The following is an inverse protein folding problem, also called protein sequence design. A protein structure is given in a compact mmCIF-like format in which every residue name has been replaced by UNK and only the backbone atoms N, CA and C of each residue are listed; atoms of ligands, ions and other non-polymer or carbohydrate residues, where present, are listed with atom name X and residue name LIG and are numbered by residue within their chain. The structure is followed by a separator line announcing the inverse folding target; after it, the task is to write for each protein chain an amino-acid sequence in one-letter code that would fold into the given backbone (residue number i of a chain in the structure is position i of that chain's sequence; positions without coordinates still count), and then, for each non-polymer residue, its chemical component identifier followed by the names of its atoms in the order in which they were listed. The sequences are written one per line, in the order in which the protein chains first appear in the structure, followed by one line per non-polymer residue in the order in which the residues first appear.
data_IF_679487940724
#
_entry.id   IF_679487940724
#
_cell.length_a   1.000
_cell.length_b   1.000
_cell.length_c   1.000
_cell.angle_alpha   90.00
_cell.angle_beta   90.00
_cell.angle_gamma   90.00
#
_symmetry.space_group_name_H-M   'P 1'
#
loop_
_entity.id
_entity.type
_entity.pdbx_description
1 polymer ?
#
# COMPACT_ATOMS: atom_id res chain seq x y z
N UNK A 1 74.18 -35.01 26.89
CA UNK A 1 73.48 -35.92 27.66
C UNK A 1 73.47 -35.15 29.12
N UNK A 2 72.76 -34.51 29.93
CA UNK A 2 73.40 -34.07 31.27
C UNK A 2 71.37 -33.60 31.88
N UNK A 3 71.38 -35.12 32.82
CA UNK A 3 70.25 -34.80 33.87
C UNK A 3 70.21 -33.98 34.97
N UNK A 4 69.60 -33.15 35.52
CA UNK A 4 69.49 -32.52 36.70
C UNK A 4 67.56 -32.32 37.06
N UNK A 5 67.08 -33.35 36.94
CA UNK A 5 65.87 -33.46 38.05
C UNK A 5 66.10 -32.17 39.07
N UNK A 6 64.96 -31.34 40.15
CA UNK A 6 63.65 -32.22 40.67
C UNK A 6 62.72 -31.22 41.34
N UNK A 7 61.91 -30.61 41.10
CA UNK A 7 60.83 -30.07 42.68
C UNK A 7 60.09 -28.76 42.66
N UNK A 8 58.69 -29.13 42.23
CA UNK A 8 57.48 -28.07 42.77
C UNK A 8 57.47 -27.01 43.43
N UNK A 9 57.24 -25.77 43.64
CA UNK A 9 56.39 -25.26 44.45
C UNK A 9 55.52 -24.23 43.71
N UNK A 10 54.21 -24.09 43.57
CA UNK A 10 53.14 -23.44 44.60
C UNK A 10 53.18 -22.29 44.42
N UNK A 11 51.50 -21.80 43.36
CA UNK A 11 51.11 -20.30 43.95
C UNK A 11 51.26 -19.36 43.93
N UNK A 12 50.87 -18.87 43.01
CA UNK A 12 50.15 -16.89 43.74
C UNK A 12 49.18 -16.71 42.56
N UNK A 13 48.03 -16.29 42.63
CA UNK A 13 46.71 -15.88 41.93
C UNK A 13 47.10 -14.35 41.92
N UNK A 14 46.54 -14.14 40.51
CA UNK A 14 45.64 -12.57 40.31
C UNK A 14 45.02 -12.57 39.10
N UNK A 15 43.70 -12.18 39.06
CA UNK A 15 42.50 -12.13 38.84
C UNK A 15 43.08 -10.43 38.25
N UNK A 16 42.87 -10.39 36.95
CA UNK A 16 42.74 -9.51 36.49
C UNK A 16 41.44 -9.62 35.37
N UNK A 17 40.22 -8.98 35.94
CA UNK A 17 39.88 -7.95 34.78
C UNK A 17 39.09 -9.05 33.51
N UNK A 18 37.51 -9.27 33.50
CA UNK A 18 36.84 -9.90 32.59
C UNK A 18 36.73 -8.44 31.70
N UNK A 19 37.30 -9.36 30.02
CA UNK A 19 36.64 -8.66 28.87
C UNK A 19 35.40 -8.18 28.86
N UNK A 20 35.75 -6.90 28.81
CA UNK A 20 34.39 -5.88 28.38
C UNK A 20 34.03 -5.93 27.19
N UNK A 21 33.72 -6.94 26.35
CA UNK A 21 32.66 -7.51 25.51
C UNK A 21 31.69 -6.52 25.74
N UNK A 22 31.73 -5.37 25.17
CA UNK A 22 30.47 -4.23 24.34
C UNK A 22 30.56 -5.14 23.53
N UNK A 23 29.16 -6.05 23.85
CA UNK A 23 28.17 -6.21 22.79
C UNK A 23 27.49 -5.20 22.21
N UNK A 24 28.41 -3.97 20.94
CA UNK A 24 27.55 -3.26 20.71
C UNK A 24 26.80 -3.68 19.22
N UNK A 25 25.67 -4.40 20.14
CA UNK A 25 24.74 -4.81 19.20
C UNK A 25 24.03 -3.11 18.36
N UNK A 26 25.48 -3.06 17.38
CA UNK A 26 24.47 -2.30 16.39
C UNK A 26 23.42 -2.81 16.01
N UNK A 27 22.87 -2.06 15.51
CA UNK A 27 21.31 -2.86 14.35
C UNK A 27 21.68 -2.57 13.18
N UNK A 28 21.90 -4.31 12.53
CA UNK A 28 22.44 -4.14 11.01
C UNK A 28 21.34 -3.36 10.54
N UNK A 29 21.81 -2.81 9.53
CA UNK A 29 21.23 -2.48 8.65
C UNK A 29 19.85 -3.15 7.84
N UNK A 30 18.82 -2.91 7.99
CA UNK A 30 17.75 -4.06 7.49
C UNK A 30 18.06 -4.05 6.38
N UNK A 31 17.98 -5.02 5.39
CA UNK A 31 18.58 -5.19 4.20
C UNK A 31 17.38 -5.33 3.56
N UNK A 32 17.03 -4.67 2.44
CA UNK A 32 16.44 -4.56 1.31
C UNK A 32 15.63 -5.76 0.75
N UNK A 33 14.66 -5.71 1.56
CA UNK A 33 13.29 -7.17 1.22
C UNK A 33 12.77 -6.97 -0.04
N UNK A 34 12.59 -7.64 -0.87
CA UNK A 34 11.58 -8.00 -2.15
C UNK A 34 10.43 -8.90 -1.89
N UNK A 35 9.37 -8.32 -2.47
CA UNK A 35 8.50 -9.17 -2.59
C UNK A 35 7.38 -9.41 -3.93
N UNK A 36 6.76 -9.96 -4.07
CA UNK A 36 5.65 -10.27 -4.73
C UNK A 36 4.40 -10.12 -4.17
N UNK A 37 3.31 -8.81 -5.05
CA UNK A 37 1.93 -9.37 -4.54
C UNK A 37 1.16 -9.03 -5.55
N UNK A 38 -0.10 -9.56 -5.55
CA UNK A 38 -0.77 -9.13 -6.53
C UNK A 38 -2.00 -8.21 -6.05
N UNK A 39 -2.41 -7.01 -6.75
CA UNK A 39 -3.47 -6.46 -6.15
C UNK A 39 -4.71 -6.67 -7.24
N UNK A 40 -5.92 -6.46 -7.11
CA UNK A 40 -7.49 -6.73 -7.25
C UNK A 40 -7.57 -5.11 -8.40
N UNK A 41 -8.36 -5.42 -9.08
CA UNK A 41 -8.62 -4.54 -10.03
C UNK A 41 -9.83 -3.55 -9.60
N UNK A 42 -10.44 -3.95 -8.34
CA UNK A 42 -11.56 -3.46 -7.80
C UNK A 42 -10.87 -2.75 -6.63
N UNK A 43 -10.87 -1.35 -6.30
CA UNK A 43 -10.43 -0.69 -4.80
C UNK A 43 -11.79 -0.75 -4.02
N UNK A 44 -10.78 -1.64 -2.48
CA UNK A 44 -12.24 -1.52 -1.53
C UNK A 44 -12.52 0.05 -0.69
N UNK A 45 -13.87 0.00 -0.81
CA UNK A 45 -14.44 1.23 -0.26
C UNK A 45 -15.08 0.91 1.74
N UNK A 46 -13.82 1.36 2.46
CA UNK A 46 -13.89 0.74 4.11
C UNK A 46 -14.93 1.66 4.61
N UNK A 47 -15.11 3.16 4.05
CA UNK A 47 -16.34 3.85 5.02
C UNK A 47 -15.64 4.76 5.90
N UNK A 48 -16.17 5.64 6.49
CA UNK A 48 -15.78 6.48 7.79
C UNK A 48 -15.76 5.88 8.92
N UNK A 49 -15.91 5.00 9.22
CA UNK A 49 -15.74 4.11 10.86
C UNK A 49 -14.91 3.07 10.67
N UNK A 50 -13.47 2.91 10.15
CA UNK A 50 -12.89 1.93 10.41
C UNK A 50 -11.31 2.92 10.74
N UNK A 51 -10.33 2.06 11.33
CA UNK A 51 -9.37 2.97 11.47
C UNK A 51 -8.26 2.81 10.72
N UNK A 52 -8.84 2.16 9.85
CA UNK A 52 -7.68 2.12 8.11
C UNK A 52 -7.86 3.11 7.57
N UNK A 53 -7.17 4.00 7.18
CA UNK A 53 -6.75 5.07 6.47
C UNK A 53 -6.53 4.51 4.86
N UNK A 54 -6.61 4.33 4.04
CA UNK A 54 -7.59 4.98 3.36
C UNK A 54 -9.31 4.93 3.35
N UNK A 55 -10.31 6.05 2.91
CA UNK A 55 -11.45 5.25 2.69
C UNK A 55 -11.84 4.88 1.93
N UNK A 56 -10.87 4.99 0.89
CA UNK A 56 -10.85 3.68 -0.46
C UNK A 56 -9.43 2.92 -0.65
N UNK A 57 -9.16 1.91 -1.21
CA UNK A 57 -7.87 1.93 -1.22
C UNK A 57 -7.60 0.05 -2.07
N UNK A 58 -6.32 -0.02 -2.48
CA UNK A 58 -6.66 -1.41 -3.40
C UNK A 58 -5.57 -2.41 -2.01
N UNK A 59 -6.10 -3.08 -1.49
CA UNK A 59 -5.59 -4.21 -0.49
C UNK A 59 -4.75 -5.47 -0.98
N UNK A 60 -3.31 -5.59 -1.06
CA UNK A 60 -2.56 -6.57 -1.19
C UNK A 60 -2.09 -7.14 -0.29
N UNK A 61 -1.58 -8.57 -0.19
CA UNK A 61 -1.31 -9.09 1.05
C UNK A 61 0.37 -9.80 0.37
N UNK A 62 1.05 -9.41 1.67
CA UNK A 62 2.33 -9.81 1.73
C UNK A 62 2.86 -10.91 1.95
N UNK A 63 3.74 -11.87 1.30
CA UNK A 63 3.91 -13.50 1.76
C UNK A 63 4.08 -13.77 3.05
N UNK A 64 4.44 -12.70 3.97
CA UNK A 64 4.21 -12.96 5.61
C UNK A 64 2.95 -12.66 6.24
N UNK A 65 1.93 -12.38 5.26
CA UNK A 65 0.59 -12.39 5.61
C UNK A 65 0.25 -10.83 5.82
N UNK A 66 0.88 -9.80 6.00
CA UNK A 66 0.81 -8.41 6.05
C UNK A 66 0.22 -7.62 5.08
N UNK A 67 -1.03 -6.75 5.42
CA UNK A 67 -1.45 -6.31 4.14
C UNK A 67 -1.10 -4.73 4.34
N UNK A 68 -1.01 -4.55 3.08
CA UNK A 68 -0.30 -3.13 2.47
C UNK A 68 -1.26 -2.24 1.17
N UNK A 69 -1.47 -1.30 1.22
CA UNK A 69 -2.46 -0.77 0.01
C UNK A 69 -1.23 -0.37 -0.95
N UNK A 70 -1.48 -0.57 -2.17
CA UNK A 70 -0.87 -0.67 -3.17
C UNK A 70 -0.72 0.84 -3.54
N UNK A 71 -2.04 1.83 -3.26
CA UNK A 71 -2.06 3.59 -3.69
C UNK A 71 -0.53 3.88 -3.17
N UNK A 72 -0.01 3.34 -2.13
CA UNK A 72 1.22 4.11 -0.95
C UNK A 72 2.64 3.45 -1.84
N UNK A 73 2.63 2.85 -2.99
CA UNK A 73 3.59 2.03 -3.33
C UNK A 73 4.44 3.42 -4.19
N UNK A 74 5.44 3.83 -3.80
CA UNK A 74 6.25 4.81 -4.57
C UNK A 74 6.37 4.24 -5.83
N UNK A 75 6.28 5.01 -6.93
CA UNK A 75 6.61 5.21 -8.35
C UNK A 75 6.06 4.17 -8.84
N UNK A 76 4.59 3.58 -8.44
CA UNK A 76 3.52 2.82 -9.14
C UNK A 76 2.07 3.96 -8.82
N UNK A 77 1.39 3.88 -10.45
CA UNK A 77 0.22 4.66 -10.37
C UNK A 77 -0.85 3.47 -10.67
N UNK A 78 -1.61 3.39 -9.66
CA UNK A 78 -2.74 2.46 -9.47
C UNK A 78 -3.68 2.93 -11.13
N UNK A 79 -4.03 1.71 -11.88
CA UNK A 79 -5.39 2.01 -12.70
C UNK A 79 -6.44 1.28 -12.25
N UNK A 80 -7.39 1.76 -11.91
CA UNK A 80 -8.91 1.30 -11.44
C UNK A 80 -9.28 0.67 -12.85
N UNK A 81 -9.72 -0.72 -12.41
CA UNK A 81 -10.07 -1.49 -13.43
C UNK A 81 -8.94 -2.11 -13.62
N UNK A 82 -7.88 -2.25 -13.32
CA UNK A 82 -6.55 -3.33 -13.65
C UNK A 82 -6.14 -4.27 -12.52
N UNK A 83 -5.79 -5.22 -12.55
CA UNK A 83 -5.21 -6.01 -11.78
C UNK A 83 -3.91 -6.08 -11.99
N UNK A 84 -3.09 -6.23 -10.75
CA UNK A 84 -1.90 -6.34 -11.36
C UNK A 84 -0.99 -7.40 -10.88
N UNK A 85 0.37 -8.01 -10.95
CA UNK A 85 1.12 -8.87 -10.48
C UNK A 85 2.51 -7.39 -10.31
N UNK A 86 3.10 -7.03 -9.08
CA UNK A 86 3.71 -6.47 -8.42
C UNK A 86 5.47 -6.93 -8.07
N UNK A 87 6.11 -6.43 -8.27
CA UNK A 87 7.15 -6.81 -7.82
C UNK A 87 7.58 -5.58 -7.04
N UNK A 88 8.10 -5.58 -5.83
CA UNK A 88 8.33 -4.28 -4.99
C UNK A 88 9.54 -4.88 -3.84
N UNK A 89 10.12 -3.73 -3.54
CA UNK A 89 11.34 -3.55 -2.67
C UNK A 89 11.33 -2.83 -1.58
N UNK A 90 11.40 -3.11 -0.73
CA UNK A 90 11.67 -2.25 0.86
C UNK A 90 12.59 -0.90 1.11
N UNK A 91 12.23 0.18 1.57
CA UNK A 91 13.30 0.65 1.86
C UNK A 91 13.33 1.35 2.82
N UNK A 92 13.99 2.15 3.99
CA UNK A 92 13.40 2.60 5.51
C UNK A 92 14.30 4.20 4.98
N UNK A 93 13.37 5.12 5.20
CA UNK A 93 13.57 6.20 6.34
C UNK A 93 14.86 6.51 7.35
N UNK A 94 15.01 7.68 7.13
CA UNK A 94 15.69 8.05 8.46
C UNK A 94 15.25 8.02 9.63
N UNK A 95 14.43 8.20 9.89
CA UNK A 95 13.56 7.81 11.24
C UNK A 95 13.03 6.50 11.26
N UNK A 96 13.56 5.47 10.27
CA UNK A 96 13.21 3.70 10.73
C UNK A 96 11.77 3.54 10.05
N UNK A 97 11.13 3.97 9.12
CA UNK A 97 10.06 3.87 8.77
C UNK A 97 10.11 3.43 7.40
N UNK A 98 9.22 2.28 7.18
CA UNK A 98 9.57 1.31 5.82
C UNK A 98 8.44 1.55 4.92
N UNK A 99 9.31 1.69 3.81
CA UNK A 99 7.66 1.87 2.80
C UNK A 99 8.32 1.06 1.59
N UNK A 100 7.70 0.60 0.58
CA UNK A 100 7.51 -0.07 -0.16
C UNK A 100 7.42 0.84 -1.74
N UNK A 101 8.71 0.43 -2.51
CA UNK A 101 9.20 1.02 -3.82
C UNK A 101 8.77 -0.28 -5.21
N UNK A 102 8.36 0.00 -6.30
CA UNK A 102 7.78 -0.77 -7.47
C UNK A 102 9.61 -0.49 -7.85
N UNK A 103 9.78 -1.91 -8.21
CA UNK A 103 10.67 -2.08 -9.05
C UNK A 103 10.26 -2.92 -10.37
N UNK A 104 9.16 -3.52 -10.29
CA UNK A 104 8.84 -3.96 -11.38
C UNK A 104 7.51 -4.14 -11.58
N UNK A 105 6.33 -4.27 -12.68
CA UNK A 105 5.28 -4.47 -13.40
C UNK A 105 5.54 -5.93 -13.90
N UNK A 106 4.95 -7.30 -13.22
CA UNK A 106 5.23 -8.51 -13.88
C UNK A 106 3.92 -8.66 -14.69
N UNK A 107 2.50 -8.31 -14.26
CA UNK A 107 1.58 -7.92 -15.09
C UNK A 107 0.93 -7.04 -14.87
N UNK A 108 0.21 -6.66 -15.67
CA UNK A 108 -1.02 -5.53 -15.64
C UNK A 108 -2.26 -6.32 -16.67
N UNK A 109 -3.32 -6.52 -16.20
CA UNK A 109 -4.46 -7.42 -16.86
C UNK A 109 -5.64 -6.24 -16.45
N UNK A 110 -6.24 -5.82 -17.64
CA UNK A 110 -7.33 -4.64 -17.64
C UNK A 110 -8.48 -5.60 -17.81
N UNK A 111 -9.37 -5.46 -16.70
CA UNK A 111 -11.08 -5.91 -16.60
C UNK A 111 -11.89 -5.81 -18.31
N UNK A 112 -12.29 -7.18 -18.55
CA UNK A 112 -12.91 -6.84 -19.42
C UNK A 112 -14.15 -5.33 -20.04
N UNK A 113 -14.00 -4.99 -20.91
CA UNK A 113 -15.34 -3.78 -20.99
C UNK A 113 -16.55 -4.06 -20.26
N UNK A 114 -17.36 -3.65 -19.81
CA UNK A 114 -18.37 -3.28 -19.53
C UNK A 114 -18.67 -4.64 -17.54
N UNK A 115 -17.51 -4.77 -17.38
CA UNK A 115 -17.54 -5.13 -16.10
C UNK A 115 -17.94 -4.08 -14.71
N UNK A 116 -18.80 -4.00 -14.68
CA UNK A 116 -19.61 -3.32 -13.48
C UNK A 116 -18.56 -3.44 -11.75
N UNK A 117 -18.77 -1.83 -11.41
CA UNK A 117 -18.18 -1.99 -10.08
C UNK A 117 -19.14 -1.19 -9.00
N UNK A 118 -20.11 -2.23 -7.91
CA UNK A 118 -21.04 -1.08 -6.93
C UNK A 118 -20.44 -1.21 -5.59
N UNK A 119 -20.55 0.04 -5.56
CA UNK A 119 -20.56 0.54 -4.09
C UNK A 119 -21.59 1.22 -3.36
N UNK A 120 -21.94 0.57 -2.17
CA UNK A 120 -23.38 0.77 -1.65
C UNK A 120 -22.56 1.21 -0.57
N UNK A 121 -23.90 2.27 -0.13
CA UNK A 121 -23.44 3.10 1.21
C UNK A 121 -22.00 4.29 0.93
N UNK A 122 -21.32 4.70 0.22
CA UNK A 122 -21.06 5.63 -0.16
C UNK A 122 -20.94 6.73 0.50
N UNK A 123 -20.24 7.31 1.31
CA UNK A 123 -20.74 8.81 2.13
C UNK A 123 -20.33 9.65 1.85
N UNK A 124 -20.97 10.57 1.32
CA UNK A 124 -20.81 12.02 0.99
C UNK A 124 -19.93 13.04 1.50
N UNK A 125 -18.52 12.57 1.95
CA UNK A 125 -17.97 13.55 2.75
C UNK A 125 -16.46 13.30 2.53
N UNK A 126 -15.36 14.45 2.58
CA UNK A 126 -14.21 14.52 2.36
C UNK A 126 -13.90 14.77 0.90
N UNK A 127 -14.54 14.84 0.52
CA UNK A 127 -14.89 15.25 -1.50
C UNK A 127 -14.81 13.98 -1.89
N UNK A 128 -15.49 13.09 -1.75
CA UNK A 128 -16.21 11.43 -1.62
C UNK A 128 -16.00 11.92 -3.58
N UNK A 129 -16.51 12.86 -4.05
CA UNK A 129 -17.06 13.31 -5.25
C UNK A 129 -16.49 14.62 -5.88
N UNK A 130 -15.39 14.81 -6.68
CA UNK A 130 -14.88 15.96 -7.15
C UNK A 130 -15.01 16.05 -8.95
N UNK A 131 -14.89 17.22 -9.17
CA UNK A 131 -14.86 17.72 -10.73
C UNK A 131 -13.18 17.94 -10.82
N UNK A 132 -12.50 17.01 -11.64
CA UNK A 132 -11.18 17.29 -11.79
C UNK A 132 -10.80 18.21 -12.81
N UNK A 133 -11.17 18.00 -14.04
CA UNK A 133 -11.61 18.58 -15.49
C UNK A 133 -12.45 18.78 -15.95
N UNK A 134 -12.81 19.41 -16.97
CA UNK A 134 -14.09 19.52 -17.95
C UNK A 134 -14.37 17.91 -18.34
N UNK A 135 -15.34 17.38 -18.02
CA UNK A 135 -15.86 15.63 -18.18
C UNK A 135 -15.14 15.05 -17.68
N UNK A 136 -14.05 15.26 -16.81
CA UNK A 136 -13.63 14.19 -15.78
C UNK A 136 -13.83 14.60 -14.19
N UNK A 137 -14.01 13.56 -13.57
CA UNK A 137 -14.59 13.25 -12.14
C UNK A 137 -13.56 12.62 -10.78
N UNK A 138 -13.43 13.10 -10.05
CA UNK A 138 -13.02 11.80 -9.08
C UNK A 138 -13.56 11.29 -8.39
N UNK A 139 -13.35 10.10 -7.71
CA UNK A 139 -14.09 9.06 -6.60
C UNK A 139 -12.83 8.96 -5.73
N UNK A 140 -12.80 9.55 -4.64
CA UNK A 140 -11.51 9.70 -3.74
C UNK A 140 -10.42 9.43 -4.42
N UNK A 141 -10.08 10.40 -5.16
CA UNK A 141 -8.66 10.54 -6.38
C UNK A 141 -8.98 9.26 -7.25
N UNK A 142 -9.46 8.64 -7.97
CA UNK A 142 -9.64 7.74 -8.46
C UNK A 142 -10.22 8.28 -9.64
N UNK A 143 -9.81 8.91 -11.19
CA UNK A 143 -10.65 9.35 -11.91
C UNK A 143 -11.57 8.68 -12.82
N UNK A 144 -12.60 8.96 -13.18
CA UNK A 144 -13.45 8.38 -13.67
C UNK A 144 -14.45 9.71 -14.71
N UNK A 145 -14.98 8.81 -15.90
CA UNK A 145 -16.00 9.52 -16.83
C UNK A 145 -17.72 9.46 -16.39
N UNK A 146 -18.62 10.51 -16.94
CA UNK A 146 -19.87 10.80 -16.33
C UNK A 146 -20.61 9.90 -18.20
N UNK A 147 -21.41 9.25 -17.82
CA UNK A 147 -22.55 8.48 -18.76
C UNK A 147 -23.06 9.45 -19.22
N UNK A 148 -23.57 9.99 -20.45
CA UNK A 148 -23.99 11.18 -21.19
C UNK A 148 -25.52 11.32 -20.92
N UNK A 149 -26.00 10.66 -19.70
CA UNK A 149 -27.84 11.19 -19.26
C UNK A 149 -27.22 10.90 -17.22
N UNK A 150 -26.19 11.05 -17.17
CA UNK A 150 -26.40 11.11 -15.69
C UNK A 150 -25.64 12.35 -15.03
N UNK A 151 -26.39 12.89 -13.75
CA UNK A 151 -25.74 14.07 -13.37
C UNK A 151 -24.64 14.53 -12.48
N UNK A 152 -23.76 14.24 -12.78
CA UNK A 152 -22.59 13.83 -12.29
C UNK A 152 -22.40 15.04 -10.97
N UNK A 153 -22.79 16.50 -12.01
CA UNK A 153 -22.45 17.74 -11.39
C UNK A 153 -23.35 17.79 -10.39
N UNK A 154 -24.44 17.68 -10.06
CA UNK A 154 -24.90 17.33 -8.82
C UNK A 154 -24.57 16.26 -7.76
N UNK A 155 -24.33 15.41 -8.04
CA UNK A 155 -23.37 14.29 -7.65
C UNK A 155 -22.37 15.00 -6.49
N UNK A 156 -20.97 15.68 -7.47
CA UNK A 156 -19.93 16.37 -6.93
C UNK A 156 -20.51 17.55 -5.93
N UNK A 157 -22.07 18.26 -6.16
CA UNK A 157 -22.29 19.57 -5.43
C UNK A 157 -22.90 18.91 -4.00
N UNK A 158 -23.48 17.51 -3.96
CA UNK A 158 -23.60 17.67 -2.46
C UNK A 158 -22.74 16.02 -2.17
N UNK A 159 -21.16 15.90 -2.78
CA UNK A 159 -20.30 15.48 -2.21
C UNK A 159 -19.67 15.77 -0.84
N UNK A 160 -20.09 16.91 -0.10
CA UNK A 160 -19.63 16.91 1.44
C UNK A 160 -21.36 17.36 2.55
N UNK A 161 -22.66 16.66 1.47
CA UNK A 161 -24.03 16.42 3.09
C UNK A 161 -23.82 15.98 3.67
N UNK A 162 -23.01 14.67 3.50
CA UNK A 162 -23.25 13.50 5.30
C UNK A 162 -24.16 12.26 4.98
N UNK A 163 -24.69 12.62 3.68
CA UNK A 163 -25.70 11.51 2.91
C UNK A 163 -24.60 10.07 2.68
N UNK A 164 -25.27 9.41 2.21
CA UNK A 164 -24.97 7.80 1.79
C UNK A 164 -25.78 7.71 0.47
N UNK A 165 -24.83 7.33 -0.37
CA UNK A 165 -25.20 7.02 -1.91
C UNK A 165 -24.71 5.49 -2.70
N UNK A 166 -25.35 4.92 -3.37
CA UNK A 166 -25.25 3.99 -3.95
C UNK A 166 -24.41 4.03 -5.25
N UNK A 167 -23.56 4.04 -6.12
CA UNK A 167 -22.86 4.66 -6.98
C UNK A 167 -22.27 2.78 -8.18
N UNK A 168 -22.14 2.96 -9.34
CA UNK A 168 -21.91 2.07 -10.22
C UNK A 168 -21.29 2.76 -11.06
N UNK A 169 -20.14 1.95 -11.54
CA UNK A 169 -18.73 2.38 -11.75
C UNK A 169 -19.00 1.19 -13.13
N UNK A 170 -19.00 1.60 -14.64
CA UNK A 170 -18.61 0.17 -15.75
C UNK A 170 -17.18 0.46 -16.30
N UNK A 171 -16.40 -0.21 -16.18
CA UNK A 171 -15.34 -0.83 -17.13
C UNK A 171 -15.32 -0.22 -18.26
N UNK A 172 -14.98 0.90 -18.90
CA UNK A 172 -14.28 1.42 -20.33
C UNK A 172 -13.41 1.43 -20.99
N UNK A 173 -12.22 1.53 -20.18
CA UNK A 173 -11.08 1.18 -20.69
C UNK A 173 -10.62 2.45 -20.98
N UNK A 174 -9.66 2.68 -21.88
CA UNK A 174 -8.75 4.14 -21.59
C UNK A 174 -8.36 4.84 -20.82
N UNK A 175 -8.07 5.85 -20.48
CA UNK A 175 -7.23 6.99 -20.00
C UNK A 175 -7.50 7.43 -19.01
N UNK A 176 -8.91 7.73 -18.86
CA UNK A 176 -10.01 7.18 -17.40
C UNK A 176 -10.51 5.81 -17.50
N UNK A 177 -10.42 4.87 -17.07
CA UNK A 177 -10.79 3.77 -17.31
C UNK A 177 -12.14 3.36 -17.02
N UNK A 178 -12.89 3.79 -16.17
CA UNK A 178 -13.94 3.55 -15.85
C UNK A 178 -15.31 4.57 -15.82
N UNK A 179 -16.10 4.57 -15.87
CA UNK A 179 -17.71 5.61 -16.43
C UNK A 179 -18.70 5.51 -15.31
N UNK A 180 -18.87 6.25 -14.51
CA UNK A 180 -20.03 6.14 -13.43
C UNK A 180 -21.83 6.06 -14.71
N UNK A 181 -22.10 4.75 -14.46
CA UNK A 181 -23.33 4.92 -14.67
C UNK A 181 -24.80 5.03 -14.11
N UNK A 182 -24.14 4.84 -12.75
CA UNK A 182 -25.60 5.07 -11.89
C UNK A 182 -25.00 5.23 -10.55
N UNK A 183 -25.82 6.63 -10.24
CA UNK A 183 -25.74 7.15 -8.70
C UNK A 183 -27.43 7.17 -7.72
N UNK A 184 -27.90 6.62 -6.48
CA UNK A 184 -29.35 7.22 -6.04
C UNK A 184 -29.19 7.27 -4.70
#
# INVERSE_FOLDING_TARGET
MRFTTFVRSVLLALSACYLLGCNDSSPEPVQPQEYTISAPSNPVYYGPGVALSPLIGVPAQLDNGQIIFVDDVFDFEYQFGTSYELRLVTFQTSDGTTYFKLVEVISAEPDAIGTSYIYSDVELTRGSFTEKSSGVFGFFGYSFLCAQNLDCASLVAISQSGGLVEVEFDYTGGAVPITLVRWN
#
